data_IF_548905692454
#
_entry.id   IF_548905692454
#
_cell.length_a   1.000
_cell.length_b   1.000
_cell.length_c   1.000
_cell.angle_alpha   90.00
_cell.angle_beta   90.00
_cell.angle_gamma   90.00
#
_symmetry.space_group_name_H-M   'P 1'
#
loop_
_entity.id
_entity.type
_entity.pdbx_description
1 polymer ?
#
# COMPACT_ATOMS: atom_id res chain seq x y z
N UNK A 1 -9.02 -7.92 24.21
CA UNK A 1 -8.84 -8.93 22.59
C UNK A 1 -8.71 -7.99 21.85
N UNK A 2 -7.79 -7.95 20.98
CA UNK A 2 -7.99 -7.13 19.72
C UNK A 2 -9.13 -7.84 18.82
N UNK A 3 -9.70 -7.01 18.28
CA UNK A 3 -10.66 -7.09 17.27
C UNK A 3 -10.23 -7.83 16.02
N UNK A 4 -10.58 -8.71 15.41
CA UNK A 4 -10.75 -9.74 14.61
C UNK A 4 -11.11 -9.54 13.51
N UNK A 5 -11.11 -9.24 12.17
CA UNK A 5 -12.34 -9.34 11.27
C UNK A 5 -11.19 -10.26 10.04
N UNK A 6 -11.96 -11.60 9.85
CA UNK A 6 -11.48 -12.58 9.26
C UNK A 6 -12.29 -13.51 8.83
N UNK A 7 -11.77 -14.40 7.32
CA UNK A 7 -12.45 -15.05 6.30
C UNK A 7 -14.46 -14.61 6.17
N UNK A 8 -14.12 -13.23 5.92
CA UNK A 8 -15.54 -13.00 5.60
C UNK A 8 -15.31 -12.46 3.63
N UNK A 9 -16.65 -12.86 3.18
CA UNK A 9 -16.80 -12.36 1.90
C UNK A 9 -17.63 -11.20 1.94
N UNK A 10 -16.25 -9.78 1.21
CA UNK A 10 -17.15 -8.64 1.33
C UNK A 10 -17.37 -8.50 -0.16
N UNK A 11 -18.47 -8.47 -0.83
CA UNK A 11 -19.13 -8.04 -2.43
C UNK A 11 -19.45 -7.39 -2.94
N UNK A 12 -19.58 -6.49 -4.30
CA UNK A 12 -20.64 -6.06 -4.47
C UNK A 12 -21.47 -4.62 -4.31
N UNK A 13 -20.70 -3.85 -3.67
CA UNK A 13 -20.81 -2.77 -3.50
C UNK A 13 -20.40 -1.76 -4.30
N UNK A 14 -21.29 -1.36 -5.05
CA UNK A 14 -21.69 -0.15 -6.01
C UNK A 14 -21.13 1.49 -5.95
N UNK A 15 -20.85 1.83 -6.85
CA UNK A 15 -20.06 2.94 -6.48
C UNK A 15 -20.92 4.07 -6.18
N UNK A 16 -21.05 4.93 -4.70
CA UNK A 16 -21.95 5.45 -4.16
C UNK A 16 -21.65 7.11 -4.63
N UNK A 17 -20.44 7.18 -5.53
CA UNK A 17 -20.88 8.57 -5.85
C UNK A 17 -20.36 10.08 -5.22
N UNK A 18 -20.27 9.75 -3.77
CA UNK A 18 -19.70 10.63 -2.55
C UNK A 18 -19.00 9.96 -1.29
N UNK A 19 -18.50 10.55 -0.52
CA UNK A 19 -17.57 9.78 0.43
C UNK A 19 -18.53 9.62 1.76
N UNK A 20 -18.16 8.22 2.69
CA UNK A 20 -19.17 7.60 3.47
C UNK A 20 -19.52 6.09 2.93
N UNK A 21 -19.03 5.49 1.84
CA UNK A 21 -19.01 4.64 1.71
C UNK A 21 -17.74 3.47 1.88
N UNK A 22 -17.19 3.40 2.64
CA UNK A 22 -16.28 2.49 2.59
C UNK A 22 -16.13 1.01 3.22
N UNK A 23 -15.82 -0.07 2.51
CA UNK A 23 -16.09 -1.35 3.10
C UNK A 23 -15.74 -1.42 4.65
N UNK A 24 -14.63 -1.16 5.32
CA UNK A 24 -14.14 -1.54 6.09
C UNK A 24 -13.65 -0.25 6.77
N UNK A 25 -14.35 0.26 7.97
CA UNK A 25 -13.34 1.60 8.51
C UNK A 25 -13.15 0.93 10.23
N UNK A 26 -11.80 1.32 10.48
CA UNK A 26 -11.65 1.11 11.64
C UNK A 26 -10.88 2.40 12.34
N UNK A 27 -12.58 2.64 13.13
CA UNK A 27 -12.09 4.13 14.03
C UNK A 27 -13.12 4.94 13.48
N UNK A 28 -13.10 6.04 13.90
CA UNK A 28 -13.72 7.54 12.80
C UNK A 28 -13.10 9.19 13.82
N UNK A 29 -13.04 9.43 12.65
CA UNK A 29 -12.75 10.79 12.93
C UNK A 29 -11.36 11.88 13.45
N UNK A 30 -11.33 10.77 14.38
CA UNK A 30 -10.21 11.23 15.43
C UNK A 30 -8.66 10.24 15.64
N UNK A 31 -8.32 9.80 14.34
CA UNK A 31 -7.65 8.49 14.77
C UNK A 31 -6.11 8.65 14.85
N UNK A 32 -6.10 9.44 15.40
CA UNK A 32 -4.59 9.89 16.13
C UNK A 32 -4.28 9.67 17.38
N UNK A 33 -5.55 9.10 18.02
CA UNK A 33 -5.61 8.99 19.46
C UNK A 33 -5.43 7.34 20.17
N UNK A 34 -5.80 6.30 19.46
CA UNK A 34 -6.10 4.97 19.91
C UNK A 34 -5.25 3.95 19.02
N UNK A 35 -4.85 3.38 19.58
CA UNK A 35 -4.13 2.49 19.25
C UNK A 35 -5.50 1.24 18.93
N UNK A 36 -5.70 0.60 18.15
CA UNK A 36 -6.84 -0.37 18.14
C UNK A 36 -6.64 -1.63 17.60
N UNK A 37 -5.19 -1.86 17.47
CA UNK A 37 -4.51 -3.28 16.90
C UNK A 37 -5.47 -4.44 16.43
N UNK A 38 -6.64 -3.77 15.66
CA UNK A 38 -7.24 -4.87 14.64
C UNK A 38 -6.71 -5.74 13.98
N UNK A 39 -7.34 -6.41 13.79
CA UNK A 39 -6.23 -7.69 12.48
C UNK A 39 -7.96 -7.51 11.93
N UNK A 40 -7.06 -7.37 10.04
CA UNK A 40 -8.37 -7.46 9.11
C UNK A 40 -7.66 -8.24 8.71
N UNK A 41 -7.54 -9.98 8.13
CA UNK A 41 -6.93 -11.10 7.79
C UNK A 41 -7.82 -11.90 7.16
N UNK A 42 -7.28 -12.82 6.05
CA UNK A 42 -8.17 -13.71 5.02
C UNK A 42 -9.30 -13.30 4.52
N UNK A 43 -9.90 -12.00 4.43
CA UNK A 43 -10.47 -11.95 3.50
C UNK A 43 -10.61 -11.52 1.99
N UNK A 44 -11.93 -11.70 1.57
CA UNK A 44 -11.99 -11.32 -0.05
C UNK A 44 -12.73 -10.36 -0.07
N UNK A 45 -12.34 -9.39 -0.95
CA UNK A 45 -12.91 -8.19 -1.52
C UNK A 45 -13.08 -8.23 -3.07
N UNK A 46 -14.62 -8.41 -3.30
CA UNK A 46 -14.81 -8.68 -4.82
C UNK A 46 -15.63 -7.00 -5.32
N UNK A 47 -15.35 -6.13 -6.59
CA UNK A 47 -15.86 -5.84 -6.41
C UNK A 47 -16.44 -4.89 -5.42
N UNK A 48 -15.58 -4.30 -4.42
CA UNK A 48 -15.72 -3.19 -3.33
C UNK A 48 -16.18 -1.99 -3.72
N UNK A 49 -16.85 -1.31 -4.77
CA UNK A 49 -16.65 -0.06 -5.46
C UNK A 49 -17.06 0.82 -4.81
N UNK A 50 -17.39 1.02 -3.13
CA UNK A 50 -18.34 2.36 -2.56
C UNK A 50 -17.81 3.48 -2.90
N UNK A 51 -16.53 3.59 -2.63
CA UNK A 51 -15.90 4.84 -2.87
C UNK A 51 -14.08 4.61 -2.61
N UNK A 52 -13.52 5.56 -2.91
CA UNK A 52 -11.62 5.22 -2.79
C UNK A 52 -10.98 4.54 -1.69
N UNK A 53 -11.65 4.29 -0.80
CA UNK A 53 -10.53 3.65 0.51
C UNK A 53 -11.88 2.40 0.53
N UNK A 54 -11.64 1.24 0.04
CA UNK A 54 -12.02 -0.12 0.64
C UNK A 54 -11.98 -0.37 2.10
N UNK A 55 -10.38 0.19 2.74
CA UNK A 55 -10.50 -0.17 3.87
C UNK A 55 -9.84 1.09 4.87
N UNK A 56 -10.12 1.73 5.06
CA UNK A 56 -10.37 3.02 6.27
C UNK A 56 -9.85 2.77 7.34
N UNK A 57 -8.48 2.55 7.40
CA UNK A 57 -7.87 2.67 8.89
C UNK A 57 -7.94 4.27 9.44
N UNK A 58 -8.15 4.82 10.88
CA UNK A 58 -8.10 5.70 11.44
C UNK A 58 -7.59 5.70 12.81
N UNK A 59 -6.73 4.68 13.03
CA UNK A 59 -6.38 4.41 14.34
C UNK A 59 -4.62 3.78 14.12
N UNK A 60 -3.60 3.80 15.12
CA UNK A 60 -2.41 2.75 15.08
C UNK A 60 -2.56 1.58 15.05
N UNK A 61 -1.43 0.73 15.26
CA UNK A 61 -1.16 -0.77 15.49
C UNK A 61 -2.03 -1.78 14.82
N UNK A 62 -2.91 -0.94 13.67
CA UNK A 62 -3.66 -2.02 12.85
C UNK A 62 -2.72 -3.12 11.89
N UNK A 63 -3.14 -4.28 11.86
CA UNK A 63 -2.45 -5.62 10.71
C UNK A 63 -4.03 -5.62 9.40
N UNK A 64 -3.21 -5.45 8.44
CA UNK A 64 -4.17 -5.84 7.55
C UNK A 64 -3.10 -6.79 6.79
N UNK A 65 -3.83 -8.13 7.20
CA UNK A 65 -2.70 -9.15 6.37
C UNK A 65 -3.60 -10.30 5.11
N UNK A 66 -2.74 -11.00 3.98
CA UNK A 66 -3.46 -11.61 3.30
C UNK A 66 -4.77 -11.63 2.91
N UNK A 67 -5.15 -10.62 2.67
CA UNK A 67 -6.48 -10.24 2.26
C UNK A 67 -6.00 -10.25 0.67
N UNK A 68 -7.62 -11.13 -0.17
CA UNK A 68 -7.27 -10.71 -1.59
C UNK A 68 -8.52 -9.32 -2.10
N UNK A 69 -8.18 -8.95 -2.83
CA UNK A 69 -8.93 -7.27 -3.27
C UNK A 69 -8.96 -7.97 -4.82
N UNK A 70 -10.08 -8.22 -5.34
CA UNK A 70 -9.95 -8.55 -7.10
C UNK A 70 -11.42 -7.17 -7.51
N UNK A 71 -11.06 -7.01 -8.74
CA UNK A 71 -11.40 -5.94 -9.19
C UNK A 71 -12.43 -4.70 -8.54
N UNK A 72 -11.69 -4.03 -7.81
CA UNK A 72 -12.19 -3.29 -6.68
C UNK A 72 -11.47 -1.61 -6.65
N UNK A 73 -12.77 -0.98 -6.98
CA UNK A 73 -12.36 0.65 -6.61
C UNK A 73 -12.14 0.75 -5.45
N UNK A 74 -10.78 1.95 -5.40
CA UNK A 74 -10.20 2.61 -3.70
C UNK A 74 -8.75 1.82 -3.56
N UNK A 75 -8.62 2.19 -2.46
CA UNK A 75 -7.16 1.66 -1.98
C UNK A 75 -7.59 0.94 -0.49
N UNK A 76 -6.32 0.09 0.22
CA UNK A 76 -6.19 0.13 1.55
C UNK A 76 -5.73 1.41 2.10
N UNK A 77 -6.92 1.76 2.47
CA UNK A 77 -6.21 3.51 3.50
C UNK A 77 -5.88 3.04 4.73
N UNK A 78 -4.28 4.01 5.02
CA UNK A 78 -3.76 4.19 6.47
C UNK A 78 -4.38 5.84 6.08
N UNK A 79 -5.67 6.04 6.58
CA UNK A 79 -5.82 7.53 6.17
C UNK A 79 -5.78 8.68 7.78
N UNK A 80 -5.75 8.22 8.55
CA UNK A 80 -5.07 8.53 9.90
C UNK A 80 -4.40 7.19 10.80
N UNK A 81 -3.51 7.78 11.54
CA UNK A 81 -3.08 6.74 12.59
C UNK A 81 -1.03 5.97 12.21
N UNK A 82 -0.78 5.65 12.90
CA UNK A 82 1.05 5.06 12.66
C UNK A 82 1.02 4.00 13.05
N UNK A 83 2.08 3.17 13.11
CA UNK A 83 2.47 1.58 13.05
C UNK A 83 1.26 1.27 12.49
N UNK A 84 0.88 0.96 11.27
CA UNK A 84 -0.17 0.17 10.95
C UNK A 84 0.89 -1.00 9.82
N UNK A 85 0.31 -2.19 10.13
CA UNK A 85 0.97 -3.16 8.86
C UNK A 85 -0.12 -3.46 8.05
N UNK A 86 0.47 -3.11 6.51
CA UNK A 86 0.05 -3.96 5.13
C UNK A 86 0.52 -4.80 4.39
N UNK A 87 0.23 -5.99 4.63
CA UNK A 87 1.43 -7.32 4.50
C UNK A 87 0.66 -8.35 3.69
N UNK A 88 1.38 -8.62 2.70
CA UNK A 88 0.80 -9.80 2.41
C UNK A 88 -0.11 -10.27 1.96
N UNK A 89 -0.80 -9.15 1.44
CA UNK A 89 -2.16 -9.18 0.52
C UNK A 89 -2.08 -8.72 -1.30
N UNK A 90 -2.88 -9.54 -1.06
CA UNK A 90 -3.26 -9.99 -3.00
C UNK A 90 -4.14 -8.35 -3.66
N UNK A 91 -3.75 -7.59 -4.66
CA UNK A 91 -4.41 -6.66 -5.40
C UNK A 91 -4.83 -7.04 -6.73
N UNK A 92 -5.97 -7.61 -6.88
CA UNK A 92 -6.12 -7.54 -8.85
C UNK A 92 -7.10 -7.24 -9.60
N UNK A 93 -6.76 -6.10 -10.16
CA UNK A 93 -7.76 -5.31 -10.63
C UNK A 93 -7.97 -5.89 -11.83
N UNK A 94 -7.23 -6.60 -12.77
CA UNK A 94 -7.39 -6.63 -13.82
C UNK A 94 -7.90 -5.75 -14.90
N UNK A 95 -9.64 -5.09 -14.97
CA UNK A 95 -10.12 -4.21 -15.87
C UNK A 95 -10.57 -3.23 -15.25
N UNK A 96 -10.66 -3.59 -13.99
CA UNK A 96 -11.31 -2.67 -13.28
C UNK A 96 -10.34 -1.15 -12.87
N UNK A 97 -11.35 0.21 -13.18
CA UNK A 97 -10.42 1.18 -13.28
C UNK A 97 -9.96 1.88 -11.94
N UNK A 98 -9.23 2.64 -11.56
CA UNK A 98 -9.02 3.32 -10.07
C UNK A 98 -8.76 2.28 -9.23
N UNK A 99 -8.36 0.82 -9.46
CA UNK A 99 -8.09 -0.14 -8.47
C UNK A 99 -6.78 0.39 -7.75
N UNK A 100 -6.80 0.31 -6.76
CA UNK A 100 -4.94 1.07 -5.76
C UNK A 100 -4.76 0.29 -4.89
N UNK A 101 -3.52 0.12 -4.59
CA UNK A 101 -2.91 -1.04 -3.54
C UNK A 101 -2.90 0.03 -2.03
N UNK A 102 -1.80 0.52 -1.83
CA UNK A 102 -2.03 1.19 -0.29
C UNK A 102 -1.81 2.79 -0.34
N UNK A 103 -2.51 3.22 0.35
CA UNK A 103 -2.40 4.54 0.31
C UNK A 103 -2.09 5.15 2.11
N UNK A 104 -1.08 5.87 1.93
CA UNK A 104 -0.41 6.21 3.36
C UNK A 104 -0.41 7.50 3.58
N UNK A 105 -0.68 8.22 5.18
CA UNK A 105 -0.61 9.35 5.71
C UNK A 105 -0.05 8.59 7.04
N UNK A 106 0.92 9.29 7.91
CA UNK A 106 1.18 9.28 9.23
C UNK A 106 2.25 9.04 9.44
N UNK A 107 2.58 7.63 10.43
CA UNK A 107 3.93 7.46 10.74
C UNK A 107 4.17 6.05 10.89
N UNK A 108 5.50 5.69 10.22
CA UNK A 108 6.35 3.91 11.11
C UNK A 108 5.21 3.35 10.23
N UNK A 109 4.53 3.34 9.25
CA UNK A 109 3.64 1.95 8.58
C UNK A 109 4.52 1.61 7.89
N UNK A 110 3.95 0.29 7.61
CA UNK A 110 4.74 -0.43 6.60
C UNK A 110 4.58 -1.22 5.85
N UNK A 111 4.68 -1.36 4.34
CA UNK A 111 4.10 -1.98 3.72
C UNK A 111 4.81 -2.99 2.85
N UNK A 112 4.66 -4.11 2.92
CA UNK A 112 5.73 -5.44 3.06
C UNK A 112 5.14 -6.29 2.57
N UNK A 113 5.83 -7.01 1.52
CA UNK A 113 4.72 -8.43 1.11
C UNK A 113 3.82 -8.58 0.19
N UNK A 114 3.40 -7.57 -0.24
CA UNK A 114 1.82 -7.16 -0.85
C UNK A 114 2.31 -7.40 -2.19
N UNK A 115 1.26 -8.31 -3.41
CA UNK A 115 1.24 -8.42 -4.84
C UNK A 115 0.31 -7.50 -5.80
N UNK A 116 0.67 -6.80 -6.69
CA UNK A 116 -0.03 -5.85 -7.07
C UNK A 116 -0.10 -6.03 -8.63
N UNK A 117 -1.50 -6.05 -9.09
CA UNK A 117 -1.53 -6.84 -11.02
C UNK A 117 -2.58 -6.03 -11.27
N UNK A 118 -2.45 -4.75 -12.59
CA UNK A 118 -3.17 -4.27 -12.85
C UNK A 118 -4.04 -3.16 -12.77
N UNK A 119 -3.21 -2.37 -11.32
CA UNK A 119 -3.59 -1.32 -10.62
C UNK A 119 -3.47 -0.14 -11.31
N UNK A 120 -3.95 0.61 -10.91
CA UNK A 120 -3.78 1.92 -11.79
C UNK A 120 -2.59 2.67 -11.02
N UNK A 121 -2.83 2.87 -9.93
CA UNK A 121 -1.19 3.14 -9.19
C UNK A 121 -1.49 1.83 -7.36
N UNK A 122 -0.23 1.41 -7.00
CA UNK A 122 0.09 0.76 -6.24
C UNK A 122 0.18 1.19 -4.92
N UNK A 123 1.47 2.10 -4.63
CA UNK A 123 1.72 2.50 -3.25
C UNK A 123 1.32 3.84 -3.38
N UNK A 124 0.83 4.84 -2.76
CA UNK A 124 0.04 6.48 -2.79
C UNK A 124 0.05 6.81 -2.10
N UNK A 125 0.74 7.92 -1.58
CA UNK A 125 0.50 9.44 -0.23
C UNK A 125 0.76 10.45 -0.56
N UNK A 126 0.21 11.42 -0.11
CA UNK A 126 0.06 12.84 -0.34
C UNK A 126 0.57 13.77 0.63
N UNK A 127 0.86 14.93 0.33
CA UNK A 127 1.24 16.04 1.29
C UNK A 127 0.69 16.15 2.44
N UNK A 128 0.71 16.23 3.37
CA UNK A 128 0.22 16.62 4.95
C UNK A 128 -0.51 17.91 5.35
N UNK A 129 -0.98 18.08 6.01
CA UNK A 129 -1.02 19.55 6.41
C UNK A 129 -0.50 20.02 7.79
N UNK A 130 0.07 19.00 8.58
CA UNK A 130 0.70 18.89 9.31
C UNK A 130 1.75 18.32 9.73
N UNK A 131 2.83 18.21 10.68
CA UNK A 131 3.94 17.33 10.77
C UNK A 131 3.45 16.62 12.13
N UNK A 132 2.71 17.54 13.25
CA UNK A 132 2.79 16.73 14.28
C UNK A 132 3.52 15.80 14.87
N UNK A 133 4.94 15.47 15.17
CA UNK A 133 5.46 14.16 14.93
C UNK A 133 5.41 13.89 17.15
N UNK A 134 5.23 14.87 17.40
CA UNK A 134 5.51 14.75 19.26
C UNK A 134 4.41 15.82 19.76
N UNK A 135 3.68 14.96 20.99
CA UNK A 135 3.16 16.04 21.54
C UNK A 135 3.72 15.96 22.94
N UNK A 136 4.70 17.16 23.51
CA UNK A 136 5.02 16.75 25.01
C UNK A 136 4.72 17.03 26.04
N UNK A 137 4.86 16.19 27.16
CA UNK A 137 3.98 16.72 28.87
C UNK A 137 3.34 17.52 28.44
N UNK A 138 3.83 18.88 28.20
CA UNK A 138 3.50 20.43 28.89
C UNK A 138 2.58 20.94 27.90
N UNK A 139 2.99 20.32 26.41
CA UNK A 139 1.85 20.73 25.28
C UNK A 139 0.28 20.38 25.52
N UNK A 140 0.71 18.77 26.04
CA UNK A 140 -0.25 17.78 26.29
C UNK A 140 -1.40 18.69 27.99
N UNK A 141 -0.37 18.82 28.85
CA UNK A 141 -1.06 19.36 29.74
C UNK A 141 -1.67 21.28 29.99
N UNK A 142 -1.15 21.76 28.67
CA UNK A 142 -1.58 23.15 28.39
C UNK A 142 -2.92 22.84 27.46
N UNK A 143 -3.66 21.54 27.36
CA UNK A 143 -4.56 21.15 26.36
C UNK A 143 -6.15 21.05 27.80
N UNK A 144 -6.29 22.34 27.61
CA UNK A 144 -7.50 22.30 29.18
C UNK A 144 -8.75 22.15 27.98
N UNK A 145 -9.01 22.05 27.12
CA UNK A 145 -10.20 22.06 26.68
C UNK A 145 -10.43 21.02 25.30
N UNK A 146 -11.30 19.92 25.14
CA UNK A 146 -11.19 19.18 24.20
C UNK A 146 -11.80 19.81 22.92
N UNK A 147 -11.83 21.23 22.77
CA UNK A 147 -11.96 22.39 21.54
C UNK A 147 -10.54 22.74 21.15
N UNK A 148 -10.19 22.73 21.79
CA UNK A 148 -8.67 23.39 21.63
C UNK A 148 -7.90 22.48 20.30
N UNK A 149 -8.40 21.34 20.01
CA UNK A 149 -8.48 20.45 19.30
C UNK A 149 -8.65 20.26 18.02
N UNK A 150 -8.93 21.18 17.66
CA UNK A 150 -9.90 21.96 16.18
C UNK A 150 -8.50 22.48 15.18
N UNK A 151 -7.99 23.04 16.33
CA UNK A 151 -6.62 23.35 15.73
C UNK A 151 -5.89 22.43 15.26
N UNK A 152 -5.80 21.01 15.80
CA UNK A 152 -5.20 20.06 15.47
C UNK A 152 -5.67 19.12 14.67
N UNK A 153 -7.00 19.18 14.13
CA UNK A 153 -7.38 18.30 12.99
C UNK A 153 -7.15 18.65 11.55
N UNK A 154 -6.03 18.51 11.52
CA UNK A 154 -5.29 18.22 10.22
C UNK A 154 -5.60 16.98 9.38
N UNK A 155 -6.53 17.41 8.74
CA UNK A 155 -7.08 16.20 7.68
C UNK A 155 -6.10 15.17 7.23
N UNK A 156 -5.04 15.64 6.93
CA UNK A 156 -3.68 14.55 6.42
C UNK A 156 -2.00 14.93 7.00
N UNK A 157 -2.38 14.14 8.03
CA UNK A 157 -1.01 13.93 8.65
C UNK A 157 0.28 13.85 7.29
N UNK A 158 1.01 14.66 7.30
CA UNK A 158 2.63 14.10 6.74
C UNK A 158 3.31 12.89 7.03
N UNK A 159 3.01 11.89 5.57
CA UNK A 159 3.80 10.69 5.86
C UNK A 159 5.29 10.70 6.24
N UNK A 160 5.47 9.98 7.27
CA UNK A 160 6.90 10.33 7.48
C UNK A 160 7.46 8.73 8.12
N UNK A 161 8.92 8.60 7.89
CA UNK A 161 9.08 7.44 8.34
C UNK A 161 8.73 6.03 7.82
N UNK A 162 7.95 5.80 6.98
CA UNK A 162 7.23 4.79 6.23
C UNK A 162 8.42 3.95 5.50
N UNK A 163 7.87 2.37 5.61
CA UNK A 163 8.47 1.28 4.92
C UNK A 163 7.47 0.54 4.23
N UNK A 164 8.04 0.45 2.92
CA UNK A 164 7.84 0.16 1.45
C UNK A 164 8.71 -0.95 0.95
N UNK A 165 8.52 -2.44 1.31
CA UNK A 165 9.99 -3.33 0.70
C UNK A 165 9.43 -4.62 0.41
N UNK A 166 9.48 -5.55 -0.33
CA UNK A 166 9.59 -6.72 -0.82
C UNK A 166 8.03 -6.83 -1.58
N UNK A 167 7.66 -5.60 -2.13
CA UNK A 167 6.51 -6.01 -2.60
C UNK A 167 6.70 -6.40 -4.32
N UNK A 168 5.64 -6.63 -4.81
CA UNK A 168 5.97 -6.85 -6.22
C UNK A 168 4.79 -6.26 -7.10
N UNK A 169 4.93 -5.90 -8.23
CA UNK A 169 4.10 -4.68 -8.49
C UNK A 169 4.01 -5.18 -10.06
N UNK A 170 3.05 -5.40 -10.70
CA UNK A 170 2.97 -6.14 -12.28
C UNK A 170 1.89 -5.40 -13.27
N UNK A 171 2.06 -4.69 -14.14
CA UNK A 171 1.94 -4.11 -15.44
C UNK A 171 0.20 -3.39 -14.62
N UNK A 172 1.01 -2.90 -13.90
CA UNK A 172 0.50 -1.42 -12.90
C UNK A 172 0.79 -0.31 -13.93
N UNK A 173 -0.32 0.96 -13.64
CA UNK A 173 -0.40 2.28 -14.10
C UNK A 173 1.14 2.89 -13.48
N UNK A 174 1.39 3.07 -12.11
CA UNK A 174 1.99 3.47 -11.31
C UNK A 174 3.00 2.44 -10.32
N UNK A 175 3.72 2.15 -10.11
CA UNK A 175 4.16 1.89 -8.92
C UNK A 175 4.20 2.70 -7.52
N UNK A 176 5.04 3.48 -7.84
CA UNK A 176 5.00 4.46 -6.61
C UNK A 176 4.62 6.12 -7.26
N UNK A 177 3.43 6.72 -6.07
CA UNK A 177 3.26 8.31 -6.64
C UNK A 177 2.81 8.78 -5.05
N UNK A 178 3.61 9.77 -5.48
CA UNK A 178 3.39 10.89 -4.26
C UNK A 178 2.57 12.48 -4.83
N UNK A 179 1.87 12.72 -4.25
CA UNK A 179 0.87 13.86 -4.71
C UNK A 179 0.82 15.35 -3.67
N UNK A 180 1.15 16.38 -4.80
CA UNK A 180 1.40 17.38 -3.76
C UNK A 180 -0.20 18.05 -3.17
N UNK A 181 -1.30 17.57 -4.39
CA UNK A 181 -2.77 17.71 -4.47
C UNK A 181 -3.73 16.65 -3.82
N UNK A 182 -5.19 17.15 -3.63
CA UNK A 182 -5.54 15.87 -3.02
C UNK A 182 -6.16 14.81 -4.66
N UNK A 183 -5.92 13.81 -4.41
CA UNK A 183 -6.99 12.89 -5.38
C UNK A 183 -8.07 12.87 -5.65
N UNK A 184 -8.61 13.99 -5.98
CA UNK A 184 -10.04 14.75 -6.35
C UNK A 184 -10.99 13.43 -6.29
N UNK A 185 -10.91 12.12 -7.07
CA UNK A 185 -11.62 11.53 -7.23
C UNK A 185 -11.41 10.21 -6.65
N UNK A 186 -10.93 10.13 -5.83
CA UNK A 186 -10.61 8.72 -4.51
C UNK A 186 -11.15 10.21 -4.05
N UNK A 187 -10.99 11.50 -3.49
CA UNK A 187 -11.85 12.48 -2.50
C UNK A 187 -12.85 13.30 -2.83
N UNK A 188 -13.66 11.98 -2.82
CA UNK A 188 -15.36 12.75 -3.83
C UNK A 188 -15.48 13.98 -2.84
N UNK A 189 -14.87 14.47 -1.93
CA UNK A 189 -15.62 15.92 -1.16
C UNK A 189 -15.35 16.97 -1.91
N UNK A 190 -16.02 17.87 -1.69
CA UNK A 190 -15.78 19.55 -2.38
C UNK A 190 -14.96 20.12 -1.12
N UNK A 191 -14.24 21.07 -1.63
CA UNK A 191 -12.68 21.18 -0.03
C UNK A 191 -13.89 22.22 0.97
N UNK A 192 -13.84 21.91 1.73
CA UNK A 192 -14.57 22.55 2.82
C UNK A 192 -13.82 23.38 3.35
N UNK A 193 -12.47 23.70 2.93
CA UNK A 193 -11.61 24.59 3.47
C UNK A 193 -10.37 24.84 2.08
N UNK A 194 -10.79 25.79 1.46
CA UNK A 194 -10.08 25.94 -0.06
C UNK A 194 -8.78 26.75 0.34
N UNK A 195 -8.16 27.01 1.72
CA UNK A 195 -7.59 28.34 1.60
C UNK A 195 -6.01 27.39 2.77
N UNK A 196 -5.83 25.98 2.70
CA UNK A 196 -5.21 25.25 3.51
C UNK A 196 -4.30 24.61 2.62
N UNK A 197 -2.62 25.52 2.12
CA UNK A 197 -1.91 24.55 1.55
C UNK A 197 -1.53 23.13 2.04
N UNK A 198 -1.52 22.08 1.50
CA UNK A 198 -1.04 20.60 1.89
C UNK A 198 0.49 20.66 1.74
N UNK A 199 1.38 21.80 2.40
CA UNK A 199 2.53 22.06 2.17
C UNK A 199 3.74 21.35 2.45
N UNK A 200 3.48 20.02 3.56
CA UNK A 200 4.32 19.14 3.95
C UNK A 200 4.89 17.87 3.14
N UNK A 201 5.60 17.58 2.22
CA UNK A 201 6.34 16.26 1.69
C UNK A 201 6.26 15.32 2.16
N UNK A 202 6.00 14.31 1.87
CA UNK A 202 6.43 13.13 2.19
C UNK A 202 7.84 13.11 2.20
N UNK A 203 8.04 11.93 3.56
CA UNK A 203 9.67 12.15 3.59
C UNK A 203 9.95 11.37 4.56
N UNK A 204 11.38 10.63 4.55
CA UNK A 204 12.28 10.05 5.31
C UNK A 204 11.90 8.25 4.50
N UNK A 205 10.99 8.01 3.66
CA UNK A 205 10.91 6.79 3.34
C UNK A 205 11.71 5.85 3.08
N UNK A 206 11.47 5.02 3.77
CA UNK A 206 12.33 3.58 3.01
C UNK A 206 11.72 2.68 1.98
N UNK A 207 12.36 2.49 0.62
CA UNK A 207 12.10 1.98 -0.07
C UNK A 207 13.10 0.96 -0.89
N UNK A 208 12.56 -0.30 -0.43
CA UNK A 208 13.45 -1.26 -0.49
C UNK A 208 13.05 -2.85 -1.33
N UNK A 209 14.02 -3.15 -1.70
CA UNK A 209 13.91 -4.80 -2.44
C UNK A 209 12.09 -4.91 -2.90
N UNK A 210 12.01 -3.74 -3.86
CA UNK A 210 10.85 -3.89 -4.74
C UNK A 210 10.72 -4.37 -5.87
N UNK A 211 9.88 -5.16 -6.66
CA UNK A 211 9.72 -5.66 -7.88
C UNK A 211 9.00 -5.23 -8.32
N UNK A 212 9.38 -4.29 -9.81
CA UNK A 212 8.33 -3.57 -10.67
C UNK A 212 8.60 -4.03 -12.05
N UNK A 213 6.85 -4.58 -12.48
CA UNK A 213 7.23 -5.24 -13.70
C UNK A 213 6.52 -4.61 -14.80
N UNK A 214 6.59 -3.83 -16.10
CA UNK A 214 5.93 -3.65 -17.06
C UNK A 214 4.96 -2.14 -15.84
N UNK A 215 5.42 -1.41 -16.06
CA UNK A 215 4.86 -0.45 -15.46
C UNK A 215 4.26 0.51 -16.62
N UNK A 216 3.29 0.67 -16.56
CA UNK A 216 2.47 1.58 -18.08
C UNK A 216 3.07 2.92 -18.21
N UNK A 217 2.79 3.92 -17.33
CA UNK A 217 3.15 5.54 -17.02
C UNK A 217 4.59 5.68 -16.15
N UNK A 218 4.97 5.21 -15.35
CA UNK A 218 6.19 5.59 -14.56
C UNK A 218 5.88 4.98 -13.45
N UNK A 219 7.55 4.22 -13.18
CA UNK A 219 7.50 3.54 -11.91
C UNK A 219 7.27 4.20 -10.70
N UNK A 220 7.92 5.41 -10.34
CA UNK A 220 7.91 6.34 -9.36
C UNK A 220 7.39 7.68 -10.16
N UNK A 221 6.96 8.53 -9.08
CA UNK A 221 6.17 9.86 -10.02
C UNK A 221 5.67 10.99 -9.18
N UNK A 222 6.33 11.96 -8.52
CA UNK A 222 5.38 13.02 -7.69
C UNK A 222 4.39 13.72 -8.83
N UNK A 223 3.48 14.00 -8.52
CA UNK A 223 2.22 14.75 -9.27
C UNK A 223 1.37 15.91 -8.44
N UNK A 224 1.37 16.62 -9.33
CA UNK A 224 -0.21 17.86 -8.93
C UNK A 224 -0.73 17.70 -9.71
N UNK A 225 -1.90 18.27 -9.55
CA UNK A 225 -3.39 18.94 -10.62
C UNK A 225 -4.16 17.73 -9.83
N UNK A 226 -5.11 17.46 -10.92
CA UNK A 226 -6.15 16.13 -10.59
C UNK A 226 -6.31 15.38 -10.95
N UNK A 227 -6.03 13.59 -11.06
CA UNK A 227 -6.06 12.43 -11.16
C UNK A 227 -7.03 12.52 -12.40
N UNK A 228 -6.30 12.51 -13.72
CA UNK A 228 -6.80 11.60 -15.04
C UNK A 228 -7.25 12.98 -15.83
N UNK A 229 -7.04 14.30 -15.74
CA UNK A 229 -7.77 15.39 -16.56
C UNK A 229 -6.54 16.88 -16.68
N UNK A 230 -5.69 16.22 -15.46
CA UNK A 230 -4.89 17.47 -16.18
C UNK A 230 -3.42 17.20 -15.11
N UNK A 231 -3.14 15.87 -14.57
CA UNK A 231 -1.93 15.62 -13.83
C UNK A 231 -0.60 16.11 -14.77
N UNK A 232 0.09 16.84 -13.62
CA UNK A 232 1.59 17.07 -14.08
C UNK A 232 2.91 16.14 -13.25
N UNK A 233 3.48 15.38 -14.12
CA UNK A 233 4.33 14.78 -13.13
C UNK A 233 5.42 15.88 -12.79
N UNK A 234 5.72 16.23 -11.86
CA UNK A 234 6.42 17.43 -11.25
C UNK A 234 7.90 16.68 -10.74
N UNK A 235 9.19 17.20 -10.79
CA UNK A 235 10.41 17.74 -10.81
C UNK A 235 10.71 17.48 -8.76
N UNK A 236 10.11 17.02 -8.12
CA UNK A 236 9.95 17.14 -6.20
C UNK A 236 11.58 16.23 -5.90
N UNK A 237 11.87 17.30 -5.18
CA UNK A 237 13.01 16.89 -4.36
C UNK A 237 12.88 15.96 -2.74
N UNK A 238 13.14 14.89 -3.53
CA UNK A 238 12.73 13.64 -2.06
C UNK A 238 13.71 14.13 -0.85
N UNK A 239 13.07 14.50 0.01
CA UNK A 239 13.65 14.86 2.10
C UNK A 239 13.90 13.21 2.08
N UNK A 240 15.19 12.90 1.95
CA UNK A 240 15.57 12.13 3.21
C UNK A 240 14.76 10.32 2.59
N UNK A 241 14.43 10.47 1.07
CA UNK A 241 13.96 8.86 0.79
C UNK A 241 15.63 7.83 0.54
N UNK A 242 15.05 7.10 0.85
CA UNK A 242 15.85 5.99 1.27
C UNK A 242 15.43 4.79 0.08
N UNK A 243 16.45 4.65 -0.57
CA UNK A 243 16.07 3.58 -2.44
C UNK A 243 17.32 2.42 -2.11
N UNK A 244 17.15 1.09 -1.98
CA UNK A 244 18.27 0.22 -2.21
C UNK A 244 17.05 -1.02 -2.69
N UNK A 245 18.22 -1.65 -3.60
CA UNK A 245 17.67 -2.97 -4.06
C UNK A 245 16.91 -3.58 -4.80
N UNK A 246 16.25 -2.48 -5.26
CA UNK A 246 14.85 -2.29 -6.17
C UNK A 246 15.00 -3.06 -7.56
N UNK A 247 13.95 -3.73 -8.08
CA UNK A 247 14.40 -4.17 -9.57
C UNK A 247 12.99 -3.92 -10.38
N UNK A 248 13.32 -3.63 -11.15
CA UNK A 248 12.63 -3.04 -11.83
C UNK A 248 12.65 -3.18 -13.83
N UNK A 249 11.84 -3.87 -14.40
CA UNK A 249 11.65 -4.37 -16.04
C UNK A 249 10.44 -3.94 -16.38
N UNK A 250 10.61 -3.46 -17.81
CA UNK A 250 10.22 -2.97 -18.98
C UNK A 250 10.18 -3.70 -20.39
N UNK A 251 9.20 -5.19 -20.50
CA UNK A 251 9.79 -5.43 -21.93
C UNK A 251 10.03 -4.71 -23.20
N UNK A 252 8.73 -3.93 -23.01
CA UNK A 252 9.15 -2.55 -23.79
C UNK A 252 8.98 -1.11 -23.89
N UNK A 253 10.38 -0.60 -24.22
CA UNK A 253 10.75 0.35 -23.96
C UNK A 253 11.52 0.97 -23.32
N UNK A 254 11.52 2.35 -22.67
CA UNK A 254 12.55 2.77 -21.45
C UNK A 254 11.99 2.72 -20.15
N UNK A 255 12.27 2.18 -19.38
CA UNK A 255 12.07 2.65 -17.83
C UNK A 255 12.00 3.55 -17.09
N UNK A 256 10.98 4.24 -16.98
CA UNK A 256 10.92 5.72 -16.36
C UNK A 256 10.88 5.91 -14.44
N UNK A 257 11.23 6.65 -14.59
CA UNK A 257 11.36 7.14 -12.93
C UNK A 257 10.45 8.55 -12.88
N UNK A 258 9.78 8.70 -13.59
CA UNK A 258 9.43 10.47 -13.71
C UNK A 258 10.68 11.22 -13.91
N UNK A 259 10.16 12.70 -14.30
CA UNK A 259 11.01 13.89 -15.03
C UNK A 259 12.92 13.97 -14.30
N UNK A 260 13.28 14.00 -15.01
CA UNK A 260 14.44 14.31 -13.92
C UNK A 260 14.96 13.60 -13.12
N UNK A 261 14.85 12.08 -13.01
CA UNK A 261 15.09 11.41 -12.35
C UNK A 261 15.87 10.12 -12.52
N UNK A 262 17.18 9.83 -12.03
CA UNK A 262 17.99 8.68 -11.87
C UNK A 262 18.22 8.15 -10.98
N UNK A 263 18.56 6.53 -10.49
CA UNK A 263 18.98 6.23 -9.92
C UNK A 263 19.86 5.34 -9.96
N UNK A 264 20.92 4.99 -9.05
CA UNK A 264 22.11 4.39 -9.09
C UNK A 264 21.36 2.77 -8.82
N UNK A 265 22.39 2.09 -9.51
CA UNK A 265 21.89 0.58 -9.43
C UNK A 265 21.84 0.33 -8.59
N UNK A 266 22.62 0.49 -7.01
CA UNK A 266 22.15 -0.01 -5.73
C UNK A 266 21.16 0.18 -5.03
N UNK A 267 20.24 1.20 -6.01
CA UNK A 267 18.85 1.87 -5.17
C UNK A 267 17.84 0.99 -6.65
N UNK A 268 18.16 1.15 -7.83
CA UNK A 268 17.61 0.35 -8.49
C UNK A 268 18.59 -0.31 -9.81
N UNK A 269 18.10 -1.79 -10.05
CA UNK A 269 18.71 -2.10 -10.76
C UNK A 269 17.42 -2.38 -12.15
N UNK A 270 18.06 -2.47 -13.36
CA UNK A 270 16.60 -2.58 -14.51
C UNK A 270 17.28 -3.97 -15.32
N UNK A 271 16.50 -5.10 -15.04
CA UNK A 271 16.95 -6.26 -15.35
C UNK A 271 15.31 -7.36 -15.57
N UNK A 272 15.62 -8.01 -16.46
CA UNK A 272 14.39 -8.85 -16.80
C UNK A 272 14.33 -9.87 -15.72
N UNK A 273 13.26 -10.04 -14.75
CA UNK A 273 13.11 -10.98 -13.15
C UNK A 273 12.56 -12.15 -13.89
N UNK A 274 12.94 -12.39 -14.97
CA UNK A 274 12.40 -13.84 -15.35
C UNK A 274 10.73 -15.18 -14.98
N UNK A 275 10.13 -13.87 -14.82
CA UNK A 275 8.94 -14.27 -13.70
C UNK A 275 7.65 -14.85 -14.66
N UNK A 276 7.06 -16.09 -14.32
CA UNK A 276 6.78 -17.22 -14.72
C UNK A 276 4.87 -17.16 -14.57
N UNK A 277 4.28 -17.53 -15.28
CA UNK A 277 2.41 -17.36 -14.54
C UNK A 277 2.61 -18.60 -13.42
N UNK A 278 1.72 -18.28 -12.57
CA UNK A 278 0.84 -18.78 -11.59
C UNK A 278 -0.39 -19.85 -12.19
N UNK A 279 -0.47 -20.70 -11.69
CA UNK A 279 -1.72 -21.31 -11.49
C UNK A 279 -3.00 -19.89 -11.50
N UNK A 280 -2.62 -18.91 -10.58
CA UNK A 280 -4.02 -17.54 -10.36
C UNK A 280 -3.25 -16.69 -11.47
N UNK A 281 -4.48 -16.45 -11.80
CA UNK A 281 -5.13 -15.44 -12.89
C UNK A 281 -4.21 -14.07 -11.79
N UNK A 282 -3.08 -13.28 -12.90
CA UNK A 282 -2.60 -12.01 -12.57
C UNK A 282 -1.41 -12.19 -12.06
N UNK A 283 -1.33 -13.78 -11.33
CA UNK A 283 -0.18 -13.87 -10.28
C UNK A 283 1.08 -14.23 -10.96
N UNK A 284 2.35 -13.91 -10.52
CA UNK A 284 3.55 -14.32 -11.61
C UNK A 284 4.36 -14.76 -10.41
N UNK A 285 5.57 -15.12 -10.45
CA UNK A 285 6.53 -16.19 -9.78
C UNK A 285 7.76 -15.79 -10.28
N UNK A 286 8.77 -16.08 -9.34
CA UNK A 286 10.18 -16.11 -9.78
C UNK A 286 10.33 -17.48 -10.33
N UNK A 287 11.38 -17.52 -11.75
CA UNK A 287 11.66 -18.51 -12.03
C UNK A 287 12.66 -19.10 -11.51
N UNK A 288 13.63 -20.31 -12.01
CA UNK A 288 14.74 -20.66 -11.45
C UNK A 288 15.60 -19.93 -12.11
N UNK A 289 15.80 -19.10 -12.88
CA UNK A 289 17.08 -18.18 -13.77
C UNK A 289 16.50 -16.55 -13.48
N UNK A 290 15.64 -16.17 -12.63
CA UNK A 290 15.07 -15.05 -12.26
C UNK A 290 16.59 -14.50 -11.50
N UNK A 291 16.93 -13.04 -11.91
CA UNK A 291 17.98 -12.37 -11.36
C UNK A 291 17.36 -11.50 -9.37
N UNK A 292 16.45 -11.79 -9.18
CA UNK A 292 15.76 -11.09 -8.29
C UNK A 292 15.92 -12.43 -6.86
N UNK A 293 16.59 -13.72 -7.41
CA UNK A 293 16.73 -14.73 -6.30
C UNK A 293 17.99 -14.44 -5.33
N UNK A 294 17.59 -14.34 -3.98
CA UNK A 294 19.00 -13.92 -3.40
C UNK A 294 19.51 -12.83 -3.38
N UNK A 295 19.06 -11.63 -3.90
CA UNK A 295 19.31 -9.89 -4.38
C UNK A 295 19.07 -9.21 -3.40
N UNK A 296 18.02 -9.25 -2.51
CA UNK A 296 17.08 -8.46 -1.55
C UNK A 296 18.13 -7.42 -0.91
N UNK A 297 18.46 -6.13 -0.88
CA UNK A 297 19.04 -5.80 0.04
C UNK A 297 18.93 -5.38 1.37
N UNK A 298 20.23 -5.23 2.38
CA UNK A 298 19.71 -5.26 3.68
C UNK A 298 18.89 -6.14 4.78
N UNK A 299 18.59 -5.65 5.96
CA UNK A 299 18.02 -6.70 6.87
C UNK A 299 16.47 -6.23 7.47
N UNK A 300 15.68 -7.11 6.78
CA UNK A 300 14.33 -6.67 7.29
C UNK A 300 13.60 -8.25 7.68
N UNK A 301 13.39 -7.73 9.70
CA UNK A 301 12.73 -8.67 10.40
C UNK A 301 11.05 -9.11 10.16
N UNK A 302 11.34 -7.61 9.84
CA UNK A 302 9.41 -8.48 9.11
C UNK A 302 9.02 -9.11 7.77
N UNK A 303 9.92 -9.43 6.93
CA UNK A 303 9.68 -10.63 5.89
C UNK A 303 10.31 -11.47 6.21
N UNK A 304 10.20 -12.04 7.12
CA UNK A 304 10.84 -13.49 7.40
C UNK A 304 10.21 -14.61 6.45
N UNK A 305 8.69 -14.39 6.39
CA UNK A 305 7.88 -15.15 5.25
C UNK A 305 7.69 -14.41 4.04
N UNK A 306 7.38 -14.91 2.77
CA UNK A 306 7.05 -14.11 1.57
C UNK A 306 5.18 -14.27 1.74
N UNK A 307 4.98 -14.10 0.73
CA UNK A 307 3.33 -13.82 0.21
C UNK A 307 2.60 -14.90 0.35
N UNK A 308 3.27 -16.02 0.05
CA UNK A 308 2.30 -17.59 0.03
C UNK A 308 2.73 -18.16 1.28
N UNK A 309 3.59 -17.11 2.52
CA UNK A 309 3.52 -17.67 3.92
C UNK A 309 5.02 -18.89 3.63
N UNK A 310 6.09 -19.19 2.65
CA UNK A 310 7.22 -19.73 2.99
C UNK A 310 8.12 -19.02 3.92
N UNK A 311 8.69 -19.92 4.15
CA UNK A 311 9.84 -19.12 4.91
C UNK A 311 11.65 -18.52 4.27
N UNK A 312 12.00 -17.46 4.70
CA UNK A 312 12.85 -16.73 3.77
C UNK A 312 13.80 -17.22 4.89
N UNK A 313 15.13 -18.74 4.26
CA UNK A 313 15.95 -19.16 5.35
C UNK A 313 16.56 -18.35 4.77
N UNK A 314 17.46 -18.11 3.89
CA UNK A 314 18.52 -17.29 3.24
C UNK A 314 18.78 -16.04 2.87
N UNK A 315 19.66 -15.47 2.13
CA UNK A 315 19.56 -14.10 1.70
C UNK A 315 17.85 -13.81 1.08
N UNK A 316 17.56 -12.74 0.77
CA UNK A 316 16.03 -12.72 0.43
C UNK A 316 15.75 -12.69 -0.84
N UNK A 317 14.72 -12.85 -1.55
CA UNK A 317 14.56 -12.46 -2.73
C UNK A 317 14.16 -11.19 -3.06
N UNK A 318 14.11 -10.07 -4.33
CA UNK A 318 13.49 -9.00 -4.22
C UNK A 318 12.23 -9.18 -4.30
N UNK A 319 11.47 -8.63 -3.85
CA UNK A 319 9.79 -8.61 -3.89
C UNK A 319 8.92 -9.98 -3.41
N UNK A 320 8.03 -10.02 -3.55
CA UNK A 320 6.96 -10.46 -2.41
C UNK A 320 6.87 -11.97 -2.32
N UNK A 321 7.40 -12.82 -3.15
CA UNK A 321 8.01 -14.01 -3.58
C UNK A 321 9.12 -14.52 -3.28
N UNK A 322 9.63 -15.40 -2.90
CA UNK A 322 10.31 -15.78 -2.30
C UNK A 322 10.76 -17.53 -2.86
N UNK A 323 11.59 -17.56 -4.19
CA UNK A 323 11.39 -18.46 -5.36
C UNK A 323 12.02 -20.13 -4.41
N UNK A 324 11.00 -20.56 -4.51
CA UNK A 324 10.91 -22.48 -3.69
C UNK A 324 10.19 -23.04 -4.79
N UNK A 325 11.91 -24.17 -4.70
CA UNK A 325 11.82 -24.92 -6.20
C UNK A 325 10.76 -25.84 -5.99
N UNK A 326 9.44 -25.84 -6.85
CA UNK A 326 8.15 -26.96 -6.93
C UNK A 326 7.64 -26.76 -5.59
N UNK A 327 7.29 -25.85 -4.89
CA UNK A 327 6.37 -25.57 -3.65
C UNK A 327 6.14 -24.45 -3.90
N UNK A 328 4.20 -24.32 -3.70
CA UNK A 328 3.72 -23.57 -3.46
C UNK A 328 3.36 -23.44 -1.65
N UNK A 329 3.45 -22.09 -1.49
CA UNK A 329 3.25 -21.54 -0.11
C UNK A 329 1.10 -21.91 0.31
N UNK A 330 1.26 -22.12 1.71
CA UNK A 330 0.05 -21.96 1.96
C UNK A 330 -1.19 -21.04 1.68
N UNK A 331 -0.40 -19.77 1.40
CA UNK A 331 -1.47 -18.85 1.46
C UNK A 331 -1.22 -18.34 -0.27
N UNK A 332 -2.67 -17.94 -0.94
CA UNK A 332 -2.69 -17.92 -2.57
C UNK A 332 -3.78 -16.83 -2.56
N UNK A 333 -4.11 -16.52 -3.66
CA UNK A 333 -5.54 -14.94 -4.00
C UNK A 333 -6.37 -16.17 -3.59
N UNK A 334 -7.20 -15.39 -2.62
CA UNK A 334 -8.92 -16.16 -2.50
C UNK A 334 -9.69 -16.05 -2.99
N UNK A 335 -10.61 -17.13 -2.97
CA UNK A 335 -11.66 -17.47 -3.85
C UNK A 335 -12.86 -17.20 -3.05
N UNK A 336 -14.12 -16.83 -3.34
CA UNK A 336 -15.61 -17.65 -2.38
C UNK A 336 -15.69 -18.74 -2.08
N UNK A 337 -14.74 -19.63 -2.62
CA UNK A 337 -14.61 -20.83 -1.10
C UNK A 337 -14.03 -21.16 -0.38
N UNK A 338 -13.15 -19.87 -0.13
CA UNK A 338 -12.03 -20.07 0.53
C UNK A 338 -12.39 -19.28 2.05
N UNK A 339 -13.79 -18.27 1.53
CA UNK A 339 -14.47 -17.43 2.66
C UNK A 339 -15.58 -17.65 2.79
N UNK A 340 -16.54 -17.07 3.96
CA UNK A 340 -17.84 -16.89 4.11
C UNK A 340 -18.30 -18.00 4.76
N UNK A 341 -19.85 -18.34 4.53
CA UNK A 341 -20.37 -19.28 4.49
C UNK A 341 -20.05 -20.43 3.82
N UNK A 342 -19.73 -20.58 2.92
CA UNK A 342 -18.72 -21.47 2.03
C UNK A 342 -17.25 -21.76 2.07
N UNK A 343 -17.12 -21.55 3.47
CA UNK A 343 -15.49 -21.92 3.51
C UNK A 343 -15.87 -22.99 4.09
N UNK A 344 -15.17 -24.34 3.47
CA UNK A 344 -15.68 -25.69 3.60
C UNK A 344 -14.28 -26.12 5.21
N UNK A 345 -13.51 -25.67 5.64
CA UNK A 345 -12.69 -25.68 6.37
C UNK A 345 -12.06 -24.12 6.93
N UNK A 346 -11.41 -24.70 8.78
CA UNK A 346 -10.95 -23.28 9.22
C UNK A 346 -9.63 -23.39 8.56
N UNK A 347 -8.92 -22.41 8.26
CA UNK A 347 -7.77 -21.72 7.37
C UNK A 347 -6.95 -21.97 8.70
N UNK A 348 -5.96 -22.33 7.68
CA UNK A 348 -4.48 -22.21 8.47
C UNK A 348 -3.99 -20.83 9.05
N UNK A 349 -4.27 -20.65 10.83
CA UNK A 349 -4.12 -19.66 11.38
C UNK A 349 -2.45 -19.06 10.94
N UNK A 350 -1.73 -18.21 10.61
CA UNK A 350 -0.65 -17.97 10.40
C UNK A 350 0.17 -17.52 12.27
N UNK A 351 0.84 -19.18 12.55
CA UNK A 351 1.46 -18.65 14.06
C UNK A 351 2.70 -17.78 13.64
N UNK A 352 2.92 -16.45 14.37
CA UNK A 352 3.83 -15.51 14.16
C UNK A 352 5.61 -16.13 13.87
#
# INVERSE_FOLDING_TARGET
NPMECDHNYFHDRETHGRNGAETIRVDGGRGHRWDAYTVIEHNLFVRCNGEGEIISIKSHHNTIRANTFRESFGAVTIRSGDYNRITGNFFLAFTEPMAFGARLHGLYNTVINNYMYGLERCIISSWGDTHIPYINPAQRAAMADEDNWKVHEARYRASYENTVAFNTMVQCGAAFTWFKRRLSRLDMRAPRHAGRAANLPPARWTVANNLVVNAQHFAVGFVSGEMGSGETVESVAEKDFHWSGNLIFRDQGEVDFGPGRAFATHQWQRIDPKLVPSQHRGVFRLSKASPAIDHAAGHFYDAGRDIEGQVRRGPKDVGADEYHPGSAGPLRPLTPQDVGPLSGAPPNVFVP
#
